data_IF_115806655362
#
_entry.id   IF_115806655362
#
_cell.length_a   1.000
_cell.length_b   1.000
_cell.length_c   1.000
_cell.angle_alpha   90.00
_cell.angle_beta   90.00
_cell.angle_gamma   90.00
#
_symmetry.space_group_name_H-M   'P 1'
#
loop_
_entity.id
_entity.type
_entity.pdbx_description
1 polymer ?
#
# COMPACT_ATOMS: atom_id res chain seq x y z
N UNK A 77 -25.20 -6.10 -15.10
CA UNK A 77 -25.27 -5.94 -13.65
C UNK A 77 -24.17 -6.75 -12.99
N UNK A 78 -23.10 -7.00 -13.73
CA UNK A 78 -22.07 -7.95 -13.32
C UNK A 78 -20.72 -7.24 -13.18
N UNK A 79 -19.79 -7.90 -12.49
CA UNK A 79 -18.51 -7.29 -12.15
C UNK A 79 -17.49 -8.40 -11.93
N UNK A 80 -16.21 -8.05 -12.02
CA UNK A 80 -15.11 -9.01 -11.90
C UNK A 80 -14.10 -8.53 -10.88
N UNK A 81 -13.77 -9.41 -9.93
CA UNK A 81 -12.67 -9.20 -9.00
C UNK A 81 -11.38 -9.76 -9.60
N UNK A 82 -10.26 -9.14 -9.22
CA UNK A 82 -8.95 -9.61 -9.66
C UNK A 82 -7.94 -9.38 -8.54
N UNK A 83 -6.98 -10.29 -8.45
CA UNK A 83 -5.93 -10.28 -7.43
C UNK A 83 -4.60 -9.98 -8.12
N UNK A 84 -4.26 -8.70 -8.22
CA UNK A 84 -3.00 -8.27 -8.81
C UNK A 84 -1.92 -8.39 -7.74
N UNK A 85 -1.18 -9.50 -7.76
CA UNK A 85 -0.15 -9.74 -6.76
C UNK A 85 0.92 -8.66 -6.88
N UNK A 86 1.42 -8.21 -5.73
CA UNK A 86 2.34 -7.09 -5.70
C UNK A 86 3.62 -7.38 -6.48
N UNK A 87 4.44 -8.29 -5.97
CA UNK A 87 5.71 -8.62 -6.61
C UNK A 87 6.47 -9.67 -5.82
N UNK A 88 7.63 -10.07 -6.34
CA UNK A 88 8.67 -10.72 -5.57
C UNK A 88 9.93 -9.88 -5.70
N UNK A 89 10.80 -9.94 -4.70
CA UNK A 89 11.91 -9.00 -4.63
C UNK A 89 12.97 -9.29 -5.68
N UNK A 90 12.61 -9.10 -6.96
CA UNK A 90 13.54 -9.20 -8.08
C UNK A 90 13.93 -7.83 -8.63
N UNK A 91 13.58 -6.76 -7.92
CA UNK A 91 13.75 -5.39 -8.38
C UNK A 91 14.50 -4.65 -7.28
N UNK A 92 14.59 -3.33 -7.38
CA UNK A 92 15.27 -2.57 -6.34
C UNK A 92 14.45 -2.66 -5.06
N UNK A 93 14.29 -3.88 -4.53
CA UNK A 93 13.36 -4.13 -3.44
C UNK A 93 13.87 -5.17 -2.44
N UNK A 94 15.08 -5.69 -2.59
CA UNK A 94 15.55 -6.79 -1.75
C UNK A 94 15.98 -6.25 -0.39
N UNK A 95 14.99 -5.92 0.44
CA UNK A 95 15.19 -5.55 1.84
C UNK A 95 15.88 -4.19 1.99
N UNK A 96 15.68 -3.30 1.02
CA UNK A 96 16.06 -1.90 1.15
C UNK A 96 15.01 -1.04 0.46
N UNK A 97 15.14 0.27 0.65
CA UNK A 97 14.27 1.23 -0.02
C UNK A 97 14.55 1.25 -1.52
N UNK A 100 15.20 2.83 6.28
CA UNK A 100 14.44 2.66 5.05
C UNK A 100 12.95 2.78 5.32
N UNK A 101 12.24 3.52 4.46
CA UNK A 101 10.79 3.59 4.54
C UNK A 101 10.22 2.18 4.63
N UNK A 102 9.55 1.89 5.73
CA UNK A 102 9.26 0.52 6.11
C UNK A 102 8.13 -0.04 5.24
N UNK A 103 8.36 -1.21 4.66
CA UNK A 103 7.35 -1.97 3.92
C UNK A 103 6.79 -1.14 2.75
N UNK A 104 7.67 -0.89 1.79
CA UNK A 104 7.29 -0.24 0.55
C UNK A 104 6.72 -1.26 -0.43
N UNK A 105 5.57 -0.95 -1.02
CA UNK A 105 4.89 -1.84 -1.95
C UNK A 105 5.20 -1.40 -3.37
N UNK A 106 5.64 -2.33 -4.20
CA UNK A 106 5.95 -2.03 -5.60
C UNK A 106 5.18 -3.01 -6.47
N UNK A 107 4.01 -2.57 -6.92
CA UNK A 107 3.18 -3.35 -7.83
C UNK A 107 3.72 -3.18 -9.24
N UNK A 108 4.10 -4.29 -9.86
CA UNK A 108 4.64 -4.26 -11.21
C UNK A 108 3.50 -4.00 -12.20
N UNK A 109 3.31 -2.73 -12.55
CA UNK A 109 2.20 -2.35 -13.42
C UNK A 109 2.15 -3.16 -14.71
N UNK A 110 3.25 -3.80 -15.09
CA UNK A 110 3.22 -4.73 -16.22
C UNK A 110 2.17 -5.81 -16.03
N UNK A 111 1.75 -6.07 -14.78
CA UNK A 111 0.74 -7.07 -14.48
C UNK A 111 -0.62 -6.45 -14.17
N UNK A 112 -0.87 -5.21 -14.60
CA UNK A 112 -2.23 -4.71 -14.65
C UNK A 112 -2.94 -5.13 -15.93
N UNK A 113 -2.41 -6.18 -16.55
CA UNK A 113 -3.10 -6.97 -17.57
C UNK A 113 -4.53 -7.27 -17.16
N UNK A 114 -4.77 -7.37 -15.85
CA UNK A 114 -6.08 -7.74 -15.34
C UNK A 114 -7.07 -6.59 -15.51
N UNK A 115 -7.72 -6.53 -16.66
CA UNK A 115 -8.76 -5.53 -16.93
C UNK A 115 -8.15 -4.14 -16.80
N UNK A 116 -7.33 -3.71 -17.76
CA UNK A 116 -6.56 -2.46 -17.59
C UNK A 116 -7.36 -1.18 -17.79
N UNK A 117 -8.63 -1.26 -18.14
CA UNK A 117 -9.35 -0.06 -18.56
C UNK A 117 -9.75 0.78 -17.35
N UNK A 118 -9.42 2.08 -17.34
CA UNK A 118 -9.85 2.92 -16.21
C UNK A 118 -11.34 3.17 -16.18
N UNK A 119 -12.03 3.04 -17.32
CA UNK A 119 -13.47 3.26 -17.34
C UNK A 119 -14.21 2.08 -16.73
N UNK A 120 -13.68 0.86 -16.88
CA UNK A 120 -14.33 -0.31 -16.32
C UNK A 120 -14.06 -0.46 -14.84
N UNK A 121 -12.92 0.02 -14.36
CA UNK A 121 -12.58 -0.08 -12.95
C UNK A 121 -13.68 0.54 -12.10
N UNK A 122 -14.21 -0.24 -11.16
CA UNK A 122 -15.22 0.23 -10.23
C UNK A 122 -14.72 0.36 -8.80
N UNK A 123 -13.69 -0.39 -8.42
CA UNK A 123 -13.12 -0.25 -7.08
C UNK A 123 -11.75 -0.91 -7.05
N UNK A 124 -10.96 -0.57 -6.04
CA UNK A 124 -9.72 -1.29 -5.79
C UNK A 124 -9.20 -0.97 -4.40
N UNK A 125 -8.50 -1.94 -3.81
CA UNK A 125 -7.98 -1.83 -2.46
C UNK A 125 -6.57 -2.41 -2.39
N UNK A 126 -5.71 -1.74 -1.64
CA UNK A 126 -4.44 -2.31 -1.22
C UNK A 126 -4.68 -3.19 0.00
N UNK A 127 -4.08 -4.38 0.01
CA UNK A 127 -4.36 -5.37 1.05
C UNK A 127 -3.08 -5.74 1.78
N UNK A 128 -3.16 -5.76 3.12
CA UNK A 128 -2.05 -6.07 3.99
C UNK A 128 -2.40 -7.24 4.91
N UNK A 129 -1.39 -8.02 5.28
CA UNK A 129 -1.50 -9.00 6.35
C UNK A 129 -0.43 -8.68 7.39
N UNK A 130 -0.85 -8.57 8.65
CA UNK A 130 0.03 -8.10 9.72
C UNK A 130 -0.03 -9.05 10.91
N UNK A 131 1.05 -9.03 11.72
CA UNK A 131 1.21 -9.97 12.82
C UNK A 131 1.79 -9.34 14.09
N UNK A 132 1.61 -8.04 14.29
CA UNK A 132 2.08 -7.40 15.52
C UNK A 132 0.97 -7.48 16.57
N UNK A 133 1.30 -8.02 17.74
CA UNK A 133 0.29 -8.39 18.73
C UNK A 133 0.62 -7.94 20.15
N UNK A 134 1.58 -7.03 20.34
CA UNK A 134 1.94 -6.57 21.68
C UNK A 134 2.12 -5.07 21.80
N UNK A 135 2.16 -4.32 20.70
CA UNK A 135 2.38 -2.87 20.74
C UNK A 135 1.46 -2.21 19.73
N UNK A 136 0.84 -1.11 20.12
CA UNK A 136 0.06 -0.33 19.17
C UNK A 136 0.97 0.21 18.07
N UNK A 137 0.49 0.16 16.83
CA UNK A 137 1.24 0.66 15.69
C UNK A 137 0.37 1.62 14.90
N UNK A 138 0.89 2.80 14.60
CA UNK A 138 0.15 3.81 13.84
C UNK A 138 0.89 4.04 12.53
N UNK A 139 0.25 3.68 11.42
CA UNK A 139 0.90 3.69 10.12
C UNK A 139 0.13 4.62 9.18
N UNK A 140 0.77 4.93 8.05
CA UNK A 140 0.18 5.73 6.99
C UNK A 140 0.53 5.11 5.64
N UNK A 141 -0.40 5.23 4.70
CA UNK A 141 -0.23 4.73 3.34
C UNK A 141 -0.07 5.91 2.38
N UNK A 142 0.92 5.79 1.48
CA UNK A 142 1.32 6.83 0.54
C UNK A 142 1.41 6.27 -0.88
N UNK A 143 1.12 7.12 -1.86
CA UNK A 143 1.35 6.85 -3.27
C UNK A 143 2.72 7.37 -3.69
N UNK A 144 3.34 6.71 -4.66
CA UNK A 144 4.69 7.10 -5.07
C UNK A 144 4.67 8.13 -6.20
N UNK A 145 5.66 9.02 -6.16
CA UNK A 145 5.94 9.97 -7.23
C UNK A 145 7.43 9.90 -7.54
N UNK A 146 7.95 10.86 -8.31
CA UNK A 146 9.39 10.99 -8.46
C UNK A 146 10.06 10.88 -7.09
N UNK A 147 11.23 10.24 -7.07
CA UNK A 147 11.81 9.77 -5.81
C UNK A 147 11.79 10.85 -4.74
N UNK A 148 11.70 10.40 -3.48
CA UNK A 148 11.60 11.28 -2.32
C UNK A 148 10.55 12.36 -2.54
N UNK A 149 9.35 11.93 -2.93
CA UNK A 149 8.18 12.79 -3.02
C UNK A 149 6.96 11.89 -3.01
N UNK A 150 6.05 12.11 -2.06
CA UNK A 150 4.96 11.18 -1.83
C UNK A 150 3.65 11.92 -1.66
N UNK A 151 2.55 11.20 -1.90
CA UNK A 151 1.20 11.68 -1.65
C UNK A 151 0.61 10.84 -0.51
N UNK A 152 0.23 11.51 0.57
CA UNK A 152 -0.42 10.82 1.68
C UNK A 152 -1.79 10.31 1.24
N UNK A 153 -2.08 9.05 1.57
CA UNK A 153 -3.36 8.44 1.23
C UNK A 153 -4.22 8.12 2.44
N UNK A 154 -3.67 7.43 3.45
CA UNK A 154 -4.52 7.04 4.57
C UNK A 154 -3.67 6.76 5.81
N UNK A 155 -4.33 6.33 6.88
CA UNK A 155 -3.68 6.06 8.16
C UNK A 155 -4.47 5.01 8.93
N UNK A 156 -3.75 4.22 9.73
CA UNK A 156 -4.33 3.11 10.47
C UNK A 156 -3.80 3.08 11.90
N UNK A 157 -4.69 2.72 12.83
CA UNK A 157 -4.40 2.58 14.25
C UNK A 157 -4.55 1.12 14.63
N UNK A 158 -3.43 0.43 14.85
CA UNK A 158 -3.39 -1.02 14.99
C UNK A 158 -3.24 -1.37 16.46
N UNK A 159 -4.26 -2.02 17.02
CA UNK A 159 -4.23 -2.47 18.39
C UNK A 159 -3.26 -3.63 18.55
N UNK A 160 -2.83 -3.92 19.78
CA UNK A 160 -2.00 -5.12 20.00
C UNK A 160 -2.84 -6.39 19.89
N UNK A 161 -3.39 -6.63 18.70
CA UNK A 161 -4.29 -7.76 18.50
C UNK A 161 -3.52 -9.07 18.56
N UNK A 162 -4.00 -10.00 19.39
CA UNK A 162 -3.37 -11.31 19.49
C UNK A 162 -3.31 -11.99 18.13
N UNK A 163 -4.38 -11.90 17.35
CA UNK A 163 -4.44 -12.57 16.06
C UNK A 163 -3.86 -11.68 14.97
N UNK A 164 -3.11 -12.26 14.01
CA UNK A 164 -2.79 -11.50 12.79
C UNK A 164 -4.07 -10.98 12.15
N UNK A 165 -3.96 -9.97 11.29
CA UNK A 165 -5.17 -9.37 10.73
C UNK A 165 -4.90 -8.81 9.35
N UNK A 166 -5.96 -8.73 8.56
CA UNK A 166 -5.92 -8.17 7.21
C UNK A 166 -6.40 -6.72 7.24
N UNK A 167 -5.59 -5.83 6.69
CA UNK A 167 -5.94 -4.43 6.53
C UNK A 167 -6.22 -4.13 5.06
N UNK A 168 -7.08 -3.15 4.82
CA UNK A 168 -7.42 -2.76 3.46
C UNK A 168 -7.49 -1.24 3.38
N UNK A 169 -6.94 -0.70 2.29
CA UNK A 169 -7.01 0.73 2.00
C UNK A 169 -7.70 0.92 0.66
N UNK A 170 -8.66 1.84 0.60
CA UNK A 170 -9.30 2.17 -0.66
C UNK A 170 -8.34 3.01 -1.49
N UNK A 171 -7.86 2.44 -2.60
CA UNK A 171 -6.88 3.10 -3.46
C UNK A 171 -7.41 3.16 -4.88
N UNK A 172 -8.74 3.23 -5.02
CA UNK A 172 -9.35 3.19 -6.35
C UNK A 172 -8.79 4.29 -7.25
N UNK A 173 -8.75 5.53 -6.75
CA UNK A 173 -8.26 6.62 -7.57
C UNK A 173 -6.83 6.43 -8.02
N UNK A 174 -5.96 5.97 -7.11
CA UNK A 174 -4.55 5.83 -7.43
C UNK A 174 -4.35 4.80 -8.54
N UNK A 175 -4.93 3.61 -8.37
CA UNK A 175 -4.73 2.56 -9.36
C UNK A 175 -5.51 2.84 -10.64
N UNK A 176 -6.53 3.71 -10.59
CA UNK A 176 -7.19 4.16 -11.81
C UNK A 176 -6.28 5.08 -12.61
N UNK A 177 -5.64 6.03 -11.92
CA UNK A 177 -4.66 6.89 -12.58
C UNK A 177 -3.48 6.08 -13.09
N UNK A 178 -3.15 4.98 -12.40
CA UNK A 178 -2.08 4.10 -12.87
C UNK A 178 -2.50 3.26 -14.07
N UNK A 179 -3.79 3.23 -14.40
CA UNK A 179 -4.25 2.60 -15.63
C UNK A 179 -4.31 3.59 -16.79
N UNK A 180 -4.93 4.76 -16.56
CA UNK A 180 -5.00 5.76 -17.61
C UNK A 180 -3.62 6.28 -18.03
N UNK A 181 -2.57 5.88 -17.32
CA UNK A 181 -1.20 6.29 -17.61
C UNK A 181 -0.30 5.54 -16.64
N UNK A 182 1.01 5.69 -16.83
CA UNK A 182 1.99 5.12 -15.94
C UNK A 182 2.94 4.17 -16.65
N UNK A 183 3.88 3.64 -15.87
CA UNK A 183 4.92 2.79 -16.40
C UNK A 183 4.75 1.32 -16.08
N UNK A 184 5.87 0.61 -15.89
CA UNK A 184 5.86 -0.82 -15.63
C UNK A 184 5.95 -1.16 -14.15
N UNK A 185 6.49 -0.27 -13.33
CA UNK A 185 6.44 -0.40 -11.88
C UNK A 185 5.81 0.86 -11.31
N UNK A 186 4.80 0.68 -10.45
CA UNK A 186 4.30 1.76 -9.61
C UNK A 186 4.31 1.25 -8.18
N UNK A 187 4.02 2.13 -7.22
CA UNK A 187 4.18 1.74 -5.84
C UNK A 187 3.44 2.58 -4.84
N UNK A 188 3.14 1.96 -3.71
CA UNK A 188 2.71 2.60 -2.48
C UNK A 188 3.79 2.39 -1.43
N UNK A 189 3.54 2.93 -0.24
CA UNK A 189 4.39 2.61 0.91
C UNK A 189 3.60 2.78 2.19
N UNK A 190 3.98 2.00 3.20
CA UNK A 190 3.62 2.31 4.58
C UNK A 190 4.72 3.16 5.21
N UNK A 191 4.36 3.87 6.27
CA UNK A 191 5.34 4.63 7.03
C UNK A 191 4.78 4.93 8.41
N UNK A 192 5.63 4.84 9.42
CA UNK A 192 5.20 5.12 10.78
C UNK A 192 4.73 6.57 10.89
N UNK A 193 3.75 6.78 11.77
CA UNK A 193 3.20 8.11 11.99
C UNK A 193 4.11 8.90 12.92
N UNK A 194 4.31 10.17 12.59
CA UNK A 194 5.18 11.05 13.36
C UNK A 194 4.38 12.22 13.91
N UNK A 195 4.32 12.33 15.23
CA UNK A 195 3.81 13.52 15.91
C UNK A 195 4.88 14.60 15.77
N UNK A 196 4.68 15.48 14.80
CA UNK A 196 5.67 16.48 14.41
C UNK A 196 5.19 17.85 14.87
N UNK A 197 6.02 18.55 15.64
CA UNK A 197 5.65 19.87 16.13
C UNK A 197 6.91 20.69 16.36
N UNK A 198 6.71 21.99 16.58
CA UNK A 198 7.82 22.91 16.69
C UNK A 198 7.48 24.01 17.69
N UNK A 199 8.53 24.62 18.23
CA UNK A 199 8.44 25.83 19.04
C UNK A 199 9.64 26.69 18.65
N UNK A 200 9.64 27.94 19.10
CA UNK A 200 10.69 28.86 18.69
C UNK A 200 12.07 28.27 18.95
N UNK A 201 12.81 28.00 17.87
CA UNK A 201 14.19 27.52 17.92
C UNK A 201 14.30 26.07 18.39
N UNK A 202 13.25 25.26 18.20
CA UNK A 202 13.31 23.87 18.62
C UNK A 202 12.26 23.05 17.89
N UNK A 203 12.60 21.81 17.57
CA UNK A 203 11.72 20.88 16.88
C UNK A 203 11.58 19.61 17.70
N UNK A 204 10.42 18.95 17.58
CA UNK A 204 10.23 17.65 18.20
C UNK A 204 9.44 16.75 17.27
N UNK A 205 9.90 15.51 17.13
CA UNK A 205 9.23 14.53 16.28
C UNK A 205 9.15 13.20 17.01
N UNK A 206 8.00 12.93 17.64
CA UNK A 206 7.75 11.61 18.20
C UNK A 206 7.32 10.67 17.08
N UNK A 207 7.63 9.39 17.23
CA UNK A 207 7.29 8.38 16.23
C UNK A 207 6.41 7.33 16.89
N UNK A 208 5.29 7.01 16.24
CA UNK A 208 4.22 6.23 16.85
C UNK A 208 4.00 4.89 16.16
N UNK A 209 4.96 4.44 15.35
CA UNK A 209 4.77 3.20 14.62
C UNK A 209 6.09 2.52 14.31
N UNK A 210 5.98 1.23 13.99
CA UNK A 210 7.13 0.40 13.64
C UNK A 210 8.19 0.44 14.74
N UNK A 211 7.77 0.12 15.96
CA UNK A 211 8.70 -0.01 17.07
C UNK A 211 9.47 -1.32 16.92
N UNK A 212 10.33 -1.38 15.90
CA UNK A 212 10.99 -2.62 15.53
C UNK A 212 12.50 -2.49 15.62
N UNK A 215 13.78 -2.17 10.59
CA UNK A 215 12.85 -1.66 9.59
C UNK A 215 11.80 -2.71 9.21
N UNK A 216 11.01 -3.13 10.19
CA UNK A 216 9.86 -3.97 9.91
C UNK A 216 9.75 -5.23 10.74
N UNK A 217 8.65 -5.34 11.49
CA UNK A 217 8.28 -6.57 12.18
C UNK A 217 6.77 -6.78 12.13
N UNK A 218 6.08 -6.17 11.16
CA UNK A 218 4.64 -6.00 11.20
C UNK A 218 3.92 -6.78 10.10
N UNK A 219 4.27 -6.57 8.84
CA UNK A 219 3.51 -7.10 7.72
C UNK A 219 4.22 -8.28 7.08
N UNK A 220 3.42 -9.22 6.57
CA UNK A 220 3.95 -10.35 5.81
C UNK A 220 4.23 -9.90 4.38
N UNK A 221 5.46 -10.12 3.91
CA UNK A 221 5.94 -9.49 2.69
C UNK A 221 6.29 -10.48 1.59
N UNK A 222 6.42 -11.77 1.89
CA UNK A 222 6.76 -12.76 0.87
C UNK A 222 5.97 -14.04 1.11
N UNK A 223 5.83 -14.82 0.04
CA UNK A 223 5.07 -16.04 0.10
C UNK A 223 3.57 -15.78 0.05
N UNK A 224 2.81 -16.76 0.52
CA UNK A 224 1.37 -16.60 0.62
C UNK A 224 1.06 -15.36 1.44
N UNK A 225 0.11 -14.56 0.95
CA UNK A 225 -0.39 -13.35 1.60
C UNK A 225 0.56 -12.17 1.46
N UNK A 226 1.53 -12.23 0.55
CA UNK A 226 2.31 -11.04 0.25
C UNK A 226 1.36 -9.95 -0.26
N UNK A 227 1.67 -8.68 -0.01
CA UNK A 227 0.72 -7.61 -0.35
C UNK A 227 0.21 -7.74 -1.78
N UNK A 228 -1.00 -7.24 -2.01
CA UNK A 228 -1.60 -7.32 -3.33
C UNK A 228 -2.69 -6.27 -3.47
N UNK A 229 -3.05 -6.01 -4.72
CA UNK A 229 -4.19 -5.17 -5.05
C UNK A 229 -5.40 -6.04 -5.36
N UNK A 230 -6.55 -5.65 -4.83
CA UNK A 230 -7.84 -6.25 -5.16
C UNK A 230 -8.59 -5.24 -6.02
N UNK A 231 -8.76 -5.55 -7.30
CA UNK A 231 -9.39 -4.61 -8.23
C UNK A 231 -10.69 -5.19 -8.78
N UNK A 232 -11.75 -4.38 -8.77
CA UNK A 232 -13.06 -4.78 -9.27
C UNK A 232 -13.40 -3.89 -10.46
N UNK A 233 -13.63 -4.53 -11.61
CA UNK A 233 -13.96 -3.84 -12.86
C UNK A 233 -14.95 -4.68 -13.65
N UNK A 234 -15.74 -4.00 -14.50
CA UNK A 234 -16.79 -4.66 -15.26
C UNK A 234 -16.34 -4.88 -16.70
N UNK A 235 -16.05 -6.12 -17.11
CA UNK A 235 -15.55 -6.36 -18.48
C UNK A 235 -16.61 -6.72 -19.50
N UNK A 236 -16.20 -6.70 -20.77
CA UNK A 236 -16.97 -7.16 -21.93
C UNK A 236 -18.15 -6.26 -22.30
N UNK A 237 -18.46 -5.27 -21.46
CA UNK A 237 -19.41 -4.22 -21.77
C UNK A 237 -19.61 -3.40 -20.51
N UNK A 238 -20.17 -2.21 -20.64
CA UNK A 238 -20.77 -1.52 -19.50
C UNK A 238 -22.00 -0.74 -19.94
N UNK A 239 -22.80 -1.30 -20.84
CA UNK A 239 -24.03 -0.64 -21.27
C UNK A 239 -25.20 -1.11 -20.41
#
# INVERSE_FOLDING_TARGET
LSTCKTIDMELVKRKRIEAIRGQILSKLRLASPPSQGEVPPGPLPEAVLALYNSTRDRVAGESAEPEPEPEADYYAKEVTRVLMVETHNEIYDKFKQSTHSIYMFFNTSELREAVPEPVLLSRAELRLLRLKLKVEQHVELYQKYSNNSWRYLSNRLLAPSDSPEWLSFDVTGVVRQWLSRGGEIEGFRLSAHCSCDSRDNTLQVDINGFTTGRRGDLATIHGMNRPFLLLMATPLERAQHLQSSRHRAHHHHHH
#
